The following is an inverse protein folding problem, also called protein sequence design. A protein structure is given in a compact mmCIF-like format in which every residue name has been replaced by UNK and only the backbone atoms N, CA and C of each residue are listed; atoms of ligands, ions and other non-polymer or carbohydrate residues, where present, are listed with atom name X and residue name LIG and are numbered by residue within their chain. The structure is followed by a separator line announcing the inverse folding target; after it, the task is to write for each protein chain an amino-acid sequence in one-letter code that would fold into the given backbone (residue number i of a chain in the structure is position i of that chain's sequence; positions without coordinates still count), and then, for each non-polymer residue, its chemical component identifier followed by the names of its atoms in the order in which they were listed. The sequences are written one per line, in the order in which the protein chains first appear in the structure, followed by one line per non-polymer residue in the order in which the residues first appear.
data_IF_414311903909
#
_entry.id   IF_414311903909
#
_cell.length_a   1.000
_cell.length_b   1.000
_cell.length_c   1.000
_cell.angle_alpha   90.00
_cell.angle_beta   90.00
_cell.angle_gamma   90.00
#
_symmetry.space_group_name_H-M   'P 1'
#
loop_
_entity.id
_entity.type
_entity.pdbx_description
1 polymer ?
#
# COMPACT_ATOMS: atom_id res chain seq x y z
N UNK A 1 -0.66 -28.43 -2.33
CA UNK A 1 -0.75 -27.14 -3.14
C UNK A 1 0.61 -27.43 -4.33
N UNK A 2 0.72 -27.22 -5.53
CA UNK A 2 1.70 -27.25 -6.29
C UNK A 2 2.69 -25.79 -6.09
N UNK A 3 3.61 -26.08 -6.19
CA UNK A 3 4.71 -24.86 -5.42
C UNK A 3 4.69 -24.02 -6.34
N UNK A 4 4.18 -24.00 -7.48
CA UNK A 4 3.96 -22.57 -8.49
C UNK A 4 2.62 -21.94 -7.70
N UNK A 5 1.71 -22.67 -7.25
CA UNK A 5 0.31 -21.49 -6.99
C UNK A 5 0.77 -21.09 -5.12
N UNK A 6 1.88 -21.66 -4.73
CA UNK A 6 2.39 -20.90 -3.25
C UNK A 6 3.35 -20.11 -3.81
N UNK A 7 3.76 -19.60 -4.86
CA UNK A 7 4.50 -18.37 -5.25
C UNK A 7 3.75 -17.17 -5.89
N UNK A 8 2.61 -17.51 -6.40
CA UNK A 8 1.25 -16.51 -6.52
C UNK A 8 0.86 -16.25 -5.20
N UNK A 9 0.56 -17.21 -4.20
CA UNK A 9 -0.22 -16.58 -3.19
C UNK A 9 0.57 -15.93 -2.34
N UNK A 10 2.42 -15.95 -2.23
CA UNK A 10 2.71 -15.08 -1.81
C UNK A 10 2.73 -14.18 -2.63
N UNK A 11 2.50 -13.41 -3.02
CA UNK A 11 2.08 -12.18 -4.37
C UNK A 11 0.52 -11.81 -4.17
N UNK A 12 -0.23 -12.66 -3.06
CA UNK A 12 -1.30 -11.91 -2.83
C UNK A 12 -2.43 -12.18 -3.68
N UNK A 13 -2.14 -13.49 -4.07
CA UNK A 13 -2.82 -14.12 -5.25
C UNK A 13 -4.06 -14.96 -4.48
N UNK A 14 -5.38 -14.54 -5.22
CA UNK A 14 -6.42 -15.38 -4.07
C UNK A 14 -7.22 -15.95 -5.23
N UNK A 15 -8.76 -16.43 -4.82
CA UNK A 15 -9.69 -16.76 -5.83
C UNK A 15 -10.30 -15.68 -6.57
N UNK A 16 -10.24 -14.17 -6.35
CA UNK A 16 -10.92 -13.36 -7.29
C UNK A 16 -9.83 -13.13 -7.94
N UNK A 17 -8.81 -13.14 -7.47
CA UNK A 17 -7.80 -12.78 -9.16
C UNK A 17 -8.01 -14.09 -10.16
N UNK A 18 -7.77 -15.10 -9.71
CA UNK A 18 -8.58 -17.08 -10.78
C UNK A 18 -9.49 -16.64 -11.39
N UNK A 19 -10.17 -16.09 -10.36
CA UNK A 19 -11.87 -15.83 -11.42
C UNK A 19 -11.47 -15.03 -12.48
N UNK A 20 -10.84 -13.58 -12.28
CA UNK A 20 -10.30 -12.93 -12.92
C UNK A 20 -10.35 -13.71 -14.66
N UNK A 21 -8.66 -14.23 -14.31
CA UNK A 21 -7.42 -14.78 -14.74
C UNK A 21 -8.47 -15.45 -15.88
N UNK A 22 -9.47 -16.57 -15.46
CA UNK A 22 -10.02 -17.54 -16.03
C UNK A 22 -11.17 -16.92 -17.13
N UNK A 23 -11.93 -16.00 -16.40
CA UNK A 23 -12.70 -15.30 -17.65
C UNK A 23 -11.91 -14.40 -18.58
N UNK A 24 -10.72 -13.69 -18.54
CA UNK A 24 -10.04 -13.63 -19.27
C UNK A 24 -9.35 -14.76 -20.47
N UNK A 25 -9.20 -15.81 -20.00
CA UNK A 25 -9.12 -17.15 -21.03
C UNK A 25 -7.08 -17.02 -20.72
N UNK A 26 -6.51 -16.54 -19.66
CA UNK A 26 -4.87 -16.17 -19.33
C UNK A 26 -4.84 -17.76 -18.99
N UNK A 27 -3.20 -17.58 -19.21
CA UNK A 27 -2.61 -19.02 -18.73
C UNK A 27 -1.83 -17.91 -17.59
N UNK A 28 -1.51 -18.83 -16.47
CA UNK A 28 -0.86 -18.72 -15.17
C UNK A 28 0.24 -17.57 -15.19
N UNK A 29 1.63 -18.34 -16.32
CA UNK A 29 2.44 -17.66 -16.49
C UNK A 29 2.33 -16.33 -17.33
N UNK A 30 1.33 -16.00 -18.00
CA UNK A 30 1.09 -14.46 -18.10
C UNK A 30 0.29 -13.47 -17.60
N UNK A 31 0.02 -14.00 -16.38
CA UNK A 31 -0.47 -13.38 -14.95
C UNK A 31 0.91 -12.43 -14.27
N UNK A 32 1.02 -11.75 -13.81
CA UNK A 32 1.88 -10.59 -13.11
C UNK A 32 1.21 -9.78 -12.09
N UNK A 33 1.85 -9.46 -11.32
CA UNK A 33 1.78 -8.17 -9.93
C UNK A 33 2.53 -6.95 -10.65
N UNK A 34 2.19 -6.08 -10.20
CA UNK A 34 2.75 -4.79 -10.65
C UNK A 34 3.35 -4.68 -9.13
N UNK A 35 4.51 -4.63 -8.93
CA UNK A 35 5.67 -4.78 -7.47
C UNK A 35 6.21 -3.03 -7.46
N UNK A 36 5.91 -2.31 -8.32
CA UNK A 36 6.85 -0.97 -8.39
C UNK A 36 6.53 -0.50 -9.87
N UNK A 37 6.12 0.98 -9.52
CA UNK A 37 6.07 2.42 -10.38
C UNK A 37 7.23 3.42 -10.41
N UNK A 38 7.50 3.35 -11.65
CA UNK A 38 8.67 4.96 -11.46
C UNK A 38 8.36 5.45 -13.13
N UNK A 39 7.98 6.79 -13.09
CA UNK A 39 7.72 7.13 -14.26
C UNK A 39 7.18 6.22 -15.47
N UNK A 40 6.55 5.63 -15.25
CA UNK A 40 5.98 4.72 -16.37
C UNK A 40 6.19 3.70 -16.71
N UNK A 41 7.38 3.52 -16.05
CA UNK A 41 7.91 1.91 -15.97
C UNK A 41 7.63 1.61 -14.80
N UNK A 42 7.44 0.07 -15.39
CA UNK A 42 6.80 -0.80 -14.34
C UNK A 42 7.88 -2.28 -14.04
N UNK A 43 7.97 -2.52 -12.76
CA UNK A 43 8.41 -3.81 -12.25
C UNK A 43 6.94 -4.20 -12.18
N UNK A 44 7.00 -5.46 -12.86
CA UNK A 44 6.09 -7.12 -12.37
C UNK A 44 6.56 -7.97 -12.26
N UNK A 45 5.49 -8.94 -11.58
CA UNK A 45 6.53 -10.05 -10.76
C UNK A 45 5.61 -11.20 -10.82
N UNK A 46 5.99 -12.40 -11.15
CA UNK A 46 5.18 -13.78 -11.48
C UNK A 46 5.74 -15.10 -10.47
N UNK A 47 5.27 -15.95 -11.33
CA UNK A 47 6.14 -17.58 -10.52
C UNK A 47 7.07 -17.16 -10.50
N UNK A 48 7.34 -16.76 -11.98
CA UNK A 48 8.91 -17.30 -12.67
C UNK A 48 9.96 -16.27 -12.54
N UNK A 49 9.49 -14.97 -11.88
CA UNK A 49 10.46 -13.97 -11.66
C UNK A 49 9.94 -12.46 -11.91
N UNK A 50 11.00 -11.60 -11.94
CA UNK A 50 11.10 -9.93 -12.33
C UNK A 50 10.48 -9.84 -13.89
N UNK A 51 10.17 -8.89 -13.72
CA UNK A 51 10.58 -8.58 -15.28
C UNK A 51 10.38 -6.75 -15.62
N UNK A 52 10.91 -6.18 -16.52
CA UNK A 52 10.84 -4.53 -16.50
C UNK A 52 9.59 -4.48 -17.40
N UNK A 53 9.04 -3.66 -17.31
CA UNK A 53 7.30 -4.25 -18.09
C UNK A 53 7.09 -2.28 -18.67
N UNK A 54 6.59 -2.36 -19.77
CA UNK A 54 5.93 -1.19 -20.11
C UNK A 54 4.77 -1.24 -20.93
N UNK A 55 3.71 -0.37 -20.90
CA UNK A 55 2.19 -1.01 -21.67
C UNK A 55 2.35 -0.61 -23.03
N UNK A 56 1.44 -0.95 -23.72
CA UNK A 56 1.11 -1.00 -25.36
C UNK A 56 0.79 0.71 -25.75
N UNK A 57 1.27 0.39 -26.96
CA UNK A 57 1.48 2.07 -27.01
C UNK A 57 -0.20 1.87 -27.46
N UNK A 58 -1.19 0.45 -27.79
CA UNK A 58 -2.35 0.77 -27.65
C UNK A 58 -3.36 1.30 -26.43
N UNK A 59 -2.43 0.80 -25.32
CA UNK A 59 -3.48 1.15 -23.77
C UNK A 59 -3.11 2.73 -23.95
N UNK A 60 -1.47 3.23 -24.63
CA UNK A 60 -1.13 4.55 -23.96
C UNK A 60 -2.26 5.53 -24.69
N UNK A 61 -2.51 5.01 -26.19
CA UNK A 61 -3.63 5.94 -27.15
C UNK A 61 -4.88 5.67 -26.53
N UNK A 62 -5.14 4.40 -26.01
CA UNK A 62 -6.80 4.50 -25.46
C UNK A 62 -7.14 4.93 -23.98
N UNK A 63 -5.71 5.12 -23.36
CA UNK A 63 -6.18 5.81 -21.64
C UNK A 63 -6.44 7.11 -21.74
N UNK A 64 -8.15 7.33 -21.03
CA UNK A 64 -8.50 8.25 -21.30
C UNK A 64 -8.35 9.02 -19.68
N UNK A 65 -7.72 8.68 -18.90
CA UNK A 65 -7.57 8.90 -17.45
C UNK A 65 -6.05 8.11 -17.02
N UNK A 66 -5.89 8.61 -16.39
CA UNK A 66 -4.63 8.25 -15.38
C UNK A 66 -5.11 7.03 -14.70
N UNK A 67 -6.32 6.66 -14.28
CA UNK A 67 -6.49 5.51 -13.69
C UNK A 67 -6.62 4.49 -14.49
N UNK A 68 -6.77 4.61 -16.05
CA UNK A 68 -6.57 3.30 -17.38
C UNK A 68 -5.37 2.94 -17.11
N UNK A 69 -3.94 3.06 -16.28
CA UNK A 69 -2.51 3.13 -16.66
C UNK A 69 -2.69 1.77 -15.09
N UNK A 70 -2.02 0.93 -15.21
CA UNK A 70 -1.19 0.32 -14.15
C UNK A 70 -0.85 1.10 -12.90
N UNK A 71 -1.17 0.30 -11.80
CA UNK A 71 -0.88 1.24 -10.39
C UNK A 71 -0.40 -0.09 -10.05
N UNK A 72 0.67 0.51 -8.58
CA UNK A 72 1.40 -0.58 -8.07
C UNK A 72 0.29 -1.31 -6.90
N UNK A 73 -0.06 -2.77 -7.07
CA UNK A 73 -0.77 -3.92 -6.72
C UNK A 73 -1.69 -4.39 -7.49
N UNK A 74 -1.74 -3.74 -8.23
CA UNK A 74 -2.33 -4.29 -9.94
C UNK A 74 -1.92 -5.80 -10.68
N UNK A 75 -2.87 -6.56 -10.66
CA UNK A 75 -2.97 -7.66 -11.38
C UNK A 75 -3.06 -7.31 -12.72
N UNK A 76 -1.60 -8.09 -13.52
CA UNK A 76 -1.83 -7.83 -15.20
C UNK A 76 -1.59 -8.71 -15.80
N UNK A 77 -2.28 -8.98 -17.02
CA UNK A 77 -2.00 -10.03 -18.07
C UNK A 77 -0.82 -9.04 -19.04
N UNK A 78 0.71 -9.96 -19.44
CA UNK A 78 1.76 -9.83 -19.53
C UNK A 78 1.93 -10.82 -21.03
N UNK A 79 2.66 -9.86 -21.67
CA UNK A 79 3.69 -10.71 -22.64
C UNK A 79 5.05 -10.46 -22.12
N UNK A 80 5.65 -11.95 -21.83
CA UNK A 80 7.24 -11.79 -21.16
C UNK A 80 7.84 -11.98 -22.13
N UNK A 81 8.83 -11.03 -22.74
CA UNK A 81 9.79 -10.88 -23.71
C UNK A 81 11.41 -10.97 -22.98
N UNK A 82 12.32 -11.51 -24.21
CA UNK A 82 13.71 -12.04 -23.52
C UNK A 82 14.83 -11.08 -22.57
N UNK A 83 15.11 -11.19 -22.31
CA UNK A 83 16.05 -9.88 -21.58
C UNK A 83 15.47 -9.80 -20.05
N UNK A 84 14.21 -10.54 -19.23
CA UNK A 84 13.67 -9.94 -18.38
C UNK A 84 12.72 -9.13 -18.58
N UNK A 85 11.79 -8.58 -20.11
CA UNK A 85 11.31 -7.76 -20.00
C UNK A 85 9.81 -8.65 -20.41
N UNK A 86 9.17 -7.19 -20.08
CA UNK A 86 7.85 -7.63 -20.09
C UNK A 86 6.42 -6.70 -21.11
N UNK A 87 5.66 -6.76 -21.70
CA UNK A 87 4.75 -5.77 -22.39
C UNK A 87 3.16 -6.55 -21.43
N UNK A 88 2.85 -5.04 -20.81
CA UNK A 88 1.44 -4.95 -20.18
C UNK A 88 0.57 -4.75 -21.19
N UNK A 89 -0.43 -5.76 -21.15
CA UNK A 89 -1.41 -6.05 -22.42
C UNK A 89 -2.69 -5.48 -21.60
N UNK A 90 -3.04 -6.11 -20.17
CA UNK A 90 -4.63 -5.51 -19.56
C UNK A 90 -3.92 -5.18 -18.29
N UNK A 91 -5.06 -4.40 -17.80
CA UNK A 91 -4.97 -4.57 -16.03
C UNK A 91 -6.01 -5.44 -16.05
N UNK A 92 -6.45 -6.40 -14.84
CA UNK A 92 -7.19 -7.29 -14.61
C UNK A 92 -7.92 -6.29 -13.29
N UNK A 93 -9.13 -6.38 -13.57
CA UNK A 93 -10.51 -5.99 -12.18
C UNK A 93 -10.07 -5.41 -10.88
N UNK A 94 -10.12 -4.73 -10.47
CA UNK A 94 -9.26 -4.51 -9.21
C UNK A 94 -10.46 -4.49 -7.82
N UNK A 95 -9.77 -5.43 -6.79
CA UNK A 95 -10.56 -5.29 -5.66
C UNK A 95 -10.74 -4.33 -4.99
N UNK A 96 -10.24 -3.56 -4.68
CA UNK A 96 -9.72 -2.23 -3.60
C UNK A 96 -9.08 -1.47 -4.48
N UNK A 97 -9.21 -0.14 -4.36
CA UNK A 97 -8.57 1.03 -5.09
C UNK A 97 -8.52 2.48 -3.81
N UNK A 98 -7.38 2.16 -3.43
CA UNK A 98 -6.73 3.60 -2.73
C UNK A 98 -6.11 4.46 -3.70
N UNK A 99 -7.61 5.34 -3.53
CA UNK A 99 -7.49 6.74 -4.50
C UNK A 99 -7.18 8.42 -3.61
N UNK A 100 -6.52 9.50 -4.28
CA UNK A 100 -6.96 10.53 -3.69
C UNK A 100 -7.23 11.73 -4.48
N UNK A 101 -7.82 13.21 -4.72
CA UNK A 101 -7.69 14.21 -5.45
C UNK A 101 -6.45 14.56 -5.62
N UNK A 102 -6.32 15.25 -6.45
CA UNK A 102 -5.03 15.81 -6.42
C UNK A 102 -5.03 17.41 -5.88
N UNK A 103 -4.48 18.03 -5.49
CA UNK A 103 -4.44 19.16 -5.08
C UNK A 103 -4.07 19.89 -6.46
N UNK A 104 -5.00 20.74 -6.95
CA UNK A 104 -5.15 21.62 -7.92
C UNK A 104 -6.26 21.00 -9.30
N UNK A 105 -6.75 19.74 -8.99
CA UNK A 105 -7.28 20.05 -10.13
C UNK A 105 -8.43 18.48 -9.51
N UNK A 106 -9.46 17.77 -10.40
CA UNK A 106 -10.40 16.76 -10.63
C UNK A 106 -9.58 15.58 -10.74
N UNK A 107 -8.43 15.75 -10.85
CA UNK A 107 -8.04 14.31 -11.02
C UNK A 107 -7.41 13.69 -10.14
N UNK A 108 -7.85 12.37 -10.57
CA UNK A 108 -7.86 11.43 -9.73
C UNK A 108 -6.52 10.65 -9.80
N UNK A 109 -5.64 10.33 -8.71
CA UNK A 109 -4.56 9.53 -8.64
C UNK A 109 -4.83 8.19 -7.97
N UNK A 110 -4.54 7.26 -8.46
CA UNK A 110 -4.06 5.87 -7.84
C UNK A 110 -2.97 5.92 -6.34
N UNK A 111 -3.31 5.69 -5.81
CA UNK A 111 -2.04 5.41 -4.84
C UNK A 111 -1.73 3.74 -4.95
N UNK A 112 -2.74 3.17 -4.64
CA UNK A 112 -2.07 1.69 -4.67
C UNK A 112 -3.50 1.07 -4.77
N UNK A 113 -3.62 -0.21 -5.56
CA UNK A 113 -4.84 -1.10 -5.40
C UNK A 113 -4.56 -2.71 -4.98
N UNK A 114 -5.50 -3.58 -5.39
CA UNK A 114 -5.83 -4.55 -4.39
C UNK A 114 -5.16 -5.03 -2.92
N UNK A 115 -5.47 -3.68 -2.37
CA UNK A 115 -5.05 -3.42 -0.36
C UNK A 115 -5.72 -4.36 0.23
N UNK A 116 -5.79 -5.04 1.52
CA UNK A 116 -6.90 -5.71 1.99
C UNK A 116 -6.92 -4.61 3.19
N UNK A 117 -5.84 -4.18 3.92
CA UNK A 117 -6.26 -3.17 4.87
C UNK A 117 -4.77 -2.29 5.07
N UNK A 118 -5.69 -0.63 5.18
CA UNK A 118 -5.09 0.38 4.96
C UNK A 118 -4.91 0.87 6.86
N UNK A 119 -3.61 0.58 7.11
CA UNK A 119 -3.35 1.04 9.01
C UNK A 119 -3.13 2.52 9.09
N UNK A 120 -4.22 3.08 9.39
CA UNK A 120 -4.30 4.70 10.18
C UNK A 120 -3.50 4.88 10.58
N UNK A 121 -2.22 5.22 10.30
CA UNK A 121 -0.82 5.49 11.56
C UNK A 121 -0.84 7.05 12.15
N UNK A 122 -1.25 6.87 13.46
CA UNK A 122 -1.60 9.04 14.15
C UNK A 122 -0.29 8.23 15.55
N UNK A 123 0.08 9.28 15.25
CA UNK A 123 0.73 9.64 17.20
C UNK A 123 0.13 9.92 18.34
N UNK A 124 0.65 9.97 19.55
CA UNK A 124 -0.08 10.52 20.28
C UNK A 124 0.75 11.78 20.82
N UNK A 125 1.36 12.56 20.18
CA UNK A 125 2.10 13.73 20.37
C UNK A 125 0.75 15.23 20.06
N UNK A 126 2.05 16.23 19.59
CA UNK A 126 0.39 17.73 19.83
C UNK A 126 0.08 17.69 18.23
N UNK A 127 0.26 16.42 17.81
CA UNK A 127 -0.56 16.82 16.17
C UNK A 127 -1.78 15.34 15.94
N UNK A 128 -1.74 15.12 17.40
CA UNK A 128 -3.16 13.88 17.85
C UNK A 128 -4.50 14.45 17.76
N UNK A 129 -4.97 13.64 15.88
CA UNK A 129 -6.14 14.69 15.36
C UNK A 129 -7.25 13.35 15.06
N UNK A 130 -8.86 13.41 16.12
CA UNK A 130 -9.26 12.40 16.15
C UNK A 130 -10.24 12.21 14.49
N UNK A 131 -10.43 13.72 13.97
CA UNK A 131 -11.48 14.16 12.41
C UNK A 131 -10.05 13.88 11.61
N UNK A 132 -8.78 13.86 11.48
CA UNK A 132 -7.54 13.12 10.84
C UNK A 132 -8.03 11.81 10.63
N UNK A 133 -8.36 11.10 11.67
CA UNK A 133 -8.34 9.86 11.16
C UNK A 133 -9.43 9.35 10.68
N UNK A 134 -10.88 10.04 11.10
CA UNK A 134 -12.19 9.60 10.40
C UNK A 134 -11.99 10.00 8.39
N UNK A 135 -11.33 10.62 8.67
CA UNK A 135 -11.25 11.16 7.07
C UNK A 135 -10.24 9.98 6.35
N UNK A 136 -9.32 9.39 6.98
CA UNK A 136 -8.74 8.35 6.29
C UNK A 136 -9.11 6.90 6.20
N UNK A 137 -10.18 6.71 7.60
CA UNK A 137 -11.04 5.74 7.59
C UNK A 137 -12.36 5.69 6.43
N UNK A 138 -12.83 7.18 5.93
CA UNK A 138 -13.95 7.50 4.33
C UNK A 138 -12.88 7.16 3.39
N UNK A 139 -11.93 7.40 3.42
CA UNK A 139 -10.98 7.21 2.24
C UNK A 139 -10.43 5.66 1.69
N UNK A 140 -10.49 4.78 3.32
CA UNK A 140 -10.10 3.77 3.08
C UNK A 140 -11.38 3.17 2.38
N UNK A 141 -12.52 3.22 3.20
CA UNK A 141 -14.04 2.21 2.76
C UNK A 141 -14.62 3.18 1.65
N UNK A 142 -14.57 3.90 1.04
CA UNK A 142 -14.62 4.53 -0.58
C UNK A 142 -14.08 3.62 -1.55
N UNK A 143 -12.95 3.33 -0.80
CA UNK A 143 -11.94 2.21 -1.61
C UNK A 143 -12.19 0.92 -1.88
N UNK A 144 -13.11 0.40 -1.02
CA UNK A 144 -13.51 -0.84 -0.45
C UNK A 144 -12.14 -1.29 0.52
N UNK A 145 -11.25 -0.83 0.87
CA UNK A 145 -10.05 -1.01 1.99
C UNK A 145 -10.55 -0.98 3.28
N UNK A 146 -10.59 -2.22 3.93
CA UNK A 146 -10.48 -2.41 5.50
C UNK A 146 -9.88 -1.60 6.42
N UNK A 147 -10.38 -0.26 6.89
CA UNK A 147 -9.45 0.35 7.75
C UNK A 147 -8.97 -0.02 9.61
N UNK A 148 -8.08 0.16 9.52
CA UNK A 148 -7.47 -0.20 11.61
C UNK A 148 -6.65 0.82 11.58
N UNK A 149 -6.51 0.80 13.32
CA UNK A 149 -5.72 2.23 13.79
C UNK A 149 -4.33 1.96 14.70
N UNK A 150 -3.43 2.56 13.79
CA UNK A 150 -2.17 2.22 14.78
C UNK A 150 -1.47 3.77 15.24
N UNK A 151 -2.03 3.65 17.16
CA UNK A 151 -1.30 4.57 17.78
C UNK A 151 0.06 4.33 17.73
N UNK A 152 0.95 5.15 17.22
CA UNK A 152 2.69 5.20 17.09
C UNK A 152 2.70 5.98 18.26
N UNK A 153 4.17 6.35 19.10
CA UNK A 153 4.67 6.63 19.82
C UNK A 153 4.43 6.57 21.68
N UNK A 154 3.53 5.77 22.19
CA UNK A 154 3.18 5.31 22.94
C UNK A 154 3.84 5.97 24.07
N UNK A 155 5.03 5.53 23.75
CA UNK A 155 6.32 5.90 24.81
C UNK A 155 6.51 7.33 25.09
N UNK A 156 5.65 8.32 24.58
CA UNK A 156 5.64 9.47 25.19
C UNK A 156 4.35 9.72 26.02
N UNK A 157 3.62 8.42 26.42
CA UNK A 157 2.34 9.01 27.67
C UNK A 157 2.25 7.60 28.49
N UNK A 158 1.35 8.50 29.67
CA UNK A 158 1.38 7.49 30.86
C UNK A 158 0.36 6.25 30.51
N UNK A 159 0.39 5.21 31.14
CA UNK A 159 -0.50 4.01 30.53
C UNK A 159 -1.68 4.24 31.04
N UNK A 160 -2.00 5.30 31.51
CA UNK A 160 -3.16 5.37 32.29
C UNK A 160 -4.20 6.61 30.97
N UNK A 161 -3.04 7.51 30.80
CA UNK A 161 -3.42 8.04 29.38
C UNK A 161 -3.80 7.12 28.19
N UNK A 162 -2.84 6.24 27.62
CA UNK A 162 -2.91 5.35 26.90
C UNK A 162 -3.97 4.47 27.23
N UNK A 163 -4.99 4.40 28.34
CA UNK A 163 -5.88 3.40 28.48
C UNK A 163 -7.00 4.35 28.06
N UNK A 164 -6.96 5.51 28.86
CA UNK A 164 -8.31 6.69 28.22
C UNK A 164 -8.31 6.84 26.52
N UNK A 165 -7.27 6.82 25.91
CA UNK A 165 -7.13 7.19 24.95
C UNK A 165 -7.64 6.03 23.95
N UNK A 166 -7.29 4.84 24.08
CA UNK A 166 -7.99 3.56 24.00
C UNK A 166 -9.42 3.73 23.71
N UNK A 167 -10.08 3.91 24.91
CA UNK A 167 -11.32 3.47 25.01
C UNK A 167 -11.83 4.62 24.11
N UNK A 168 -11.62 6.00 24.02
CA UNK A 168 -12.02 6.96 23.27
C UNK A 168 -12.30 6.89 21.86
N UNK A 169 -11.22 5.93 21.03
CA UNK A 169 -10.56 5.72 20.04
C UNK A 169 -11.75 4.43 19.82
N UNK A 170 -11.98 3.31 20.78
CA UNK A 170 -12.73 2.46 20.55
C UNK A 170 -14.20 2.50 20.42
N UNK A 171 -14.60 3.68 21.04
CA UNK A 171 -15.83 4.34 20.82
C UNK A 171 -16.20 4.83 20.08
N UNK A 172 -15.17 5.35 19.28
CA UNK A 172 -15.32 6.14 18.27
C UNK A 172 -15.49 5.66 16.67
N UNK A 173 -14.71 4.74 17.09
CA UNK A 173 -14.84 3.86 15.50
C UNK A 173 -14.85 2.29 15.99
N UNK A 174 -16.35 2.44 16.48
CA UNK A 174 -16.53 0.81 16.81
C UNK A 174 -16.17 -0.58 16.09
N UNK A 175 -15.71 -1.69 16.43
CA UNK A 175 -15.09 -2.50 15.02
C UNK A 175 -13.88 -2.45 14.31
N UNK A 176 -13.32 -1.15 15.04
CA UNK A 176 -12.13 -1.07 14.02
C UNK A 176 -10.48 -1.84 15.06
N UNK A 177 -9.63 -2.39 14.46
CA UNK A 177 -8.66 -2.77 14.90
C UNK A 177 -8.10 -1.33 15.67
N UNK A 178 -7.33 -1.38 17.26
CA UNK A 178 -6.47 0.05 17.53
C UNK A 178 -5.36 -1.06 17.84
N UNK A 179 -4.11 -0.51 17.39
CA UNK A 179 -3.15 -1.17 17.49
C UNK A 179 -1.94 -0.09 18.32
N UNK A 180 -1.42 0.03 19.61
CA UNK A 180 -0.77 1.03 20.49
C UNK A 180 0.44 0.21 20.15
N UNK A 181 1.54 1.20 19.44
CA UNK A 181 2.94 0.96 19.01
C UNK A 181 3.82 1.65 19.77
N UNK A 182 5.35 1.16 19.96
CA UNK A 182 6.47 1.66 19.61
C UNK A 182 7.68 1.47 19.42
N UNK A 183 8.05 2.27 18.03
CA UNK A 183 8.88 1.74 17.90
C UNK A 183 10.28 1.89 18.39
N UNK A 184 10.49 2.86 19.07
CA UNK A 184 11.41 2.90 20.26
C UNK A 184 11.98 1.73 21.34
N UNK A 185 10.92 1.59 22.03
CA UNK A 185 10.58 0.42 22.97
C UNK A 185 9.91 -0.95 23.22
N UNK A 186 9.95 -0.95 20.88
CA UNK A 186 9.78 -2.50 20.53
C UNK A 186 8.07 -2.60 21.06
N UNK A 187 7.28 -2.13 21.96
CA UNK A 187 6.23 -2.31 22.76
C UNK A 187 4.97 -2.42 21.78
N UNK A 188 4.17 -3.34 21.33
CA UNK A 188 3.19 -3.08 20.63
C UNK A 188 3.64 -3.96 19.10
N UNK A 189 4.71 -3.76 18.75
CA UNK A 189 5.28 -4.48 17.68
C UNK A 189 5.17 -5.92 17.50
N UNK A 190 5.20 -6.83 18.48
CA UNK A 190 4.98 -8.41 18.55
C UNK A 190 3.25 -8.34 17.84
N UNK A 191 2.21 -7.81 18.77
CA UNK A 191 0.95 -8.06 18.43
C UNK A 191 0.78 -7.25 16.82
N UNK A 192 1.74 -6.47 16.29
CA UNK A 192 1.14 -5.63 14.77
C UNK A 192 1.61 -6.77 14.21
N UNK A 193 2.81 -7.56 14.16
CA UNK A 193 2.85 -8.78 13.40
C UNK A 193 2.15 -9.85 13.37
N UNK A 194 1.33 -9.91 14.42
CA UNK A 194 0.52 -10.89 14.34
C UNK A 194 -1.34 -10.80 13.48
N UNK A 195 -0.96 -9.45 13.43
CA UNK A 195 -2.11 -9.02 12.38
C UNK A 195 -1.56 -8.77 11.02
N UNK A 196 -0.45 -9.36 10.36
CA UNK A 196 -0.11 -9.18 9.23
C UNK A 196 0.17 -10.63 8.81
N UNK A 197 -1.23 -11.14 7.86
CA UNK A 197 -1.07 -12.21 7.04
C UNK A 197 -0.45 -12.56 6.09
N UNK A 198 -0.10 -13.62 6.26
CA UNK A 198 0.47 -14.28 4.64
C UNK A 198 -0.38 -14.20 3.70
N UNK A 199 -0.09 -13.14 1.97
CA UNK A 199 -0.74 -13.40 1.09
C UNK A 199 -1.41 -12.01 1.20
N UNK A 200 -1.65 -11.30 2.38
CA UNK A 200 -2.61 -9.95 2.65
C UNK A 200 -1.54 -8.86 2.37
N UNK A 201 -2.20 -7.78 1.74
CA UNK A 201 -1.70 -6.47 1.21
C UNK A 201 -1.94 -5.45 2.32
N UNK A 202 -1.06 -4.70 2.99
CA UNK A 202 -1.17 -3.59 3.61
C UNK A 202 -0.54 -2.46 3.14
N UNK A 203 -1.22 -1.21 3.89
CA UNK A 203 -0.68 0.01 3.30
C UNK A 203 -0.57 0.71 4.44
N UNK A 204 0.46 2.10 4.92
CA UNK A 204 -0.30 2.75 6.15
C UNK A 204 -0.13 4.16 5.70
N UNK A 205 -1.23 5.13 6.05
CA UNK A 205 -1.83 5.90 5.68
C UNK A 205 -1.56 6.71 7.35
N UNK A 206 -1.24 8.03 6.77
CA UNK A 206 -1.57 9.19 8.13
C UNK A 206 -0.31 10.58 7.54
N UNK A 207 -0.22 11.51 8.96
CA UNK A 207 0.65 12.82 8.58
C UNK A 207 2.08 12.49 8.48
N UNK A 208 2.61 13.26 7.77
CA UNK A 208 4.00 13.38 7.99
C UNK A 208 4.80 13.36 9.58
N UNK A 209 5.50 12.67 9.98
CA UNK A 209 6.12 12.42 11.51
C UNK A 209 5.49 11.59 12.21
N UNK A 210 4.27 10.92 11.40
CA UNK A 210 3.94 9.98 13.11
C UNK A 210 4.54 8.60 12.86
N UNK A 211 5.80 8.49 12.42
CA UNK A 211 6.57 7.43 12.01
C UNK A 211 5.82 5.92 11.15
N UNK A 212 5.51 6.61 10.40
CA UNK A 212 5.26 5.48 8.61
C UNK A 212 6.34 4.64 8.75
N UNK A 213 7.00 5.32 8.25
CA UNK A 213 8.61 4.98 7.52
C UNK A 213 9.20 4.28 8.89
N UNK A 214 9.57 4.65 10.37
CA UNK A 214 10.15 4.00 10.89
C UNK A 214 9.56 2.79 11.47
N UNK A 215 8.13 2.35 11.24
CA UNK A 215 6.98 1.23 12.03
C UNK A 215 7.29 0.57 10.61
N UNK A 216 7.64 0.57 9.02
CA UNK A 216 7.74 -0.12 7.94
C UNK A 216 9.21 -0.61 8.13
N UNK A 217 10.11 -0.10 8.93
CA UNK A 217 11.20 -0.58 9.02
C UNK A 217 11.65 -1.58 10.07
N UNK A 218 11.25 -1.06 11.25
CA UNK A 218 10.58 -2.18 12.10
C UNK A 218 10.09 -3.54 11.87
N UNK A 219 9.13 -3.44 10.92
CA UNK A 219 8.31 -4.53 10.76
C UNK A 219 9.64 -5.34 9.99
N UNK A 220 10.09 -4.63 8.96
CA UNK A 220 11.34 -5.09 8.30
C UNK A 220 12.58 -6.31 8.78
N UNK A 221 12.48 -6.11 10.13
CA UNK A 221 13.65 -6.62 10.35
C UNK A 221 14.74 -5.98 10.40
N UNK A 222 15.62 -5.07 10.76
CA UNK A 222 16.72 -3.89 11.16
C UNK A 222 17.74 -4.64 10.33
N UNK A 223 17.79 -5.46 9.34
CA UNK A 223 18.66 -5.97 8.35
C UNK A 223 17.95 -6.44 6.67
N UNK A 224 18.53 -5.02 6.25
CA UNK A 224 18.00 -5.27 4.89
C UNK A 224 17.08 -6.30 3.91
N UNK A 225 16.13 -5.89 3.83
CA UNK A 225 15.69 -6.97 2.91
C UNK A 225 16.57 -7.76 1.67
N UNK A 226 16.61 -8.65 2.49
CA UNK A 226 16.73 -9.52 0.78
C UNK A 226 15.54 -9.48 -0.34
N UNK A 227 15.31 -8.15 -1.01
CA UNK A 227 14.78 -8.11 -2.43
C UNK A 227 15.70 -9.18 -3.02
N UNK A 228 14.66 -10.19 -3.41
CA UNK A 228 14.52 -11.31 -4.18
C UNK A 228 15.64 -10.17 -6.03
N UNK A 229 17.22 -10.37 -5.88
CA UNK A 229 17.88 -9.31 -6.16
C UNK A 229 17.27 -9.79 -7.97
N UNK A 230 17.07 -8.30 -8.58
CA UNK A 230 17.74 -7.54 -9.52
C UNK A 230 17.02 -6.67 -10.05
N UNK A 231 17.74 -5.10 -9.47
CA UNK A 231 17.59 -4.40 -10.43
C UNK A 231 17.06 -2.49 -9.14
N UNK A 232 16.35 -2.93 -8.08
CA UNK A 232 16.01 -2.06 -7.20
C UNK A 232 17.14 -1.44 -6.51
N UNK A 233 18.41 -2.29 -6.27
CA UNK A 233 19.16 -1.16 -6.12
C UNK A 233 20.21 -0.41 -6.77
N UNK A 234 19.74 -0.58 -8.17
CA UNK A 234 20.52 1.18 -9.09
C UNK A 234 19.80 2.58 -9.11
N UNK A 235 18.54 2.04 -8.38
CA UNK A 235 17.89 3.66 -8.02
C UNK A 235 18.10 4.09 -7.03
N UNK A 236 18.66 3.65 -5.84
CA UNK A 236 19.48 4.34 -4.52
C UNK A 236 20.45 5.71 -5.33
N UNK A 237 20.16 6.19 -6.05
CA UNK A 237 21.26 7.55 -6.38
C UNK A 237 20.36 8.49 -5.14
N UNK A 238 21.27 9.03 -4.26
CA UNK A 238 20.73 10.20 -3.90
C UNK A 238 19.53 11.23 -3.75
N UNK A 239 18.35 10.92 -2.91
CA UNK A 239 17.70 12.04 -2.70
C UNK A 239 16.44 12.01 -4.10
N UNK A 240 15.32 11.72 -3.53
CA UNK A 240 13.93 11.84 -3.75
C UNK A 240 13.34 10.50 -3.84
N UNK A 241 12.96 9.20 -3.24
CA UNK A 241 12.09 8.52 -3.50
C UNK A 241 10.46 8.73 -3.80
N UNK A 242 10.85 8.71 -5.37
CA UNK A 242 9.05 9.31 -5.98
C UNK A 242 8.66 7.69 -6.74
N UNK A 243 9.19 6.30 -6.09
CA UNK A 243 9.21 5.39 -6.63
C UNK A 243 8.27 4.48 -5.86
N UNK A 244 6.85 4.44 -6.14
CA UNK A 244 6.03 3.46 -5.25
C UNK A 244 6.43 1.38 -5.45
N UNK A 245 6.57 1.20 -4.73
CA UNK A 245 6.70 0.29 -4.33
C UNK A 245 6.24 -1.06 -3.60
N UNK A 246 6.58 -2.31 -3.24
CA UNK A 246 5.60 -3.15 -2.73
C UNK A 246 6.85 -4.06 -2.05
N UNK A 247 6.85 -4.02 -0.78
CA UNK A 247 7.91 -4.72 -0.18
C UNK A 247 7.07 -6.31 0.59
N UNK A 248 7.77 -7.22 0.49
CA UNK A 248 7.49 -8.38 1.21
C UNK A 248 8.95 -8.97 2.31
N UNK A 249 7.88 -9.36 3.25
CA UNK A 249 8.07 -9.13 4.80
C UNK A 249 8.08 -11.14 5.05
N UNK A 250 8.90 -11.60 5.62
CA UNK A 250 9.41 -12.25 6.07
C UNK A 250 8.28 -13.58 6.23
N UNK A 251 7.12 -12.86 6.95
CA UNK A 251 6.31 -13.68 7.73
C UNK A 251 5.12 -14.29 6.10
N UNK A 252 5.43 -13.14 4.83
CA UNK A 252 4.57 -13.73 4.36
C UNK A 252 3.63 -12.27 3.45
N UNK A 253 3.27 -11.18 4.14
CA UNK A 253 2.47 -10.15 4.39
C UNK A 253 3.20 -9.36 3.48
N UNK A 254 2.24 -8.70 2.83
CA UNK A 254 2.85 -7.68 1.46
C UNK A 254 2.48 -5.97 2.23
N UNK A 255 3.42 -5.28 2.05
CA UNK A 255 3.28 -3.81 2.27
C UNK A 255 3.75 -3.04 1.33
N UNK A 256 2.88 -2.27 0.78
CA UNK A 256 2.65 -1.16 0.13
C UNK A 256 3.34 0.21 0.65
N UNK A 257 4.75 0.63 0.32
CA UNK A 257 5.29 1.94 0.52
C UNK A 257 4.98 3.11 0.16
N UNK A 258 3.91 4.05 0.15
CA UNK A 258 3.81 4.58 -0.88
C UNK A 258 4.74 6.49 -0.60
N UNK A 259 5.62 6.72 -0.97
CA UNK A 259 6.33 7.89 -0.58
C UNK A 259 5.74 9.55 -0.64
N UNK A 260 4.30 9.62 -1.46
CA UNK A 260 3.32 10.65 -1.37
C UNK A 260 1.90 10.98 -0.80
N UNK A 261 1.85 9.90 0.21
CA UNK A 261 0.92 9.34 0.91
C UNK A 261 1.08 10.49 2.32
N UNK A 262 2.67 11.39 2.49
CA UNK A 262 2.76 12.34 3.61
C UNK A 262 1.77 13.33 3.56
N UNK A 263 0.95 13.64 2.72
CA UNK A 263 -0.14 15.03 2.79
C UNK A 263 -1.03 14.21 2.03
N UNK A 264 -2.02 13.43 2.26
CA UNK A 264 -3.55 13.15 2.21
C UNK A 264 -4.59 13.79 2.89
N UNK A 265 -4.74 15.34 2.16
CA UNK A 265 -6.13 15.76 2.66
C UNK A 265 -5.67 17.10 3.60
N UNK A 266 -4.93 17.68 3.11
CA UNK A 266 -4.27 19.23 4.11
C UNK A 266 -4.67 20.37 3.43
N UNK A 267 -5.35 20.21 1.87
CA UNK A 267 -5.04 21.17 0.98
C UNK A 267 -6.87 21.91 0.81
N UNK A 268 -7.79 21.71 1.55
CA UNK A 268 -9.11 21.36 1.50
C UNK A 268 -9.36 22.54 3.08
N UNK A 269 -8.89 23.23 3.89
CA UNK A 269 -8.97 24.20 5.50
C UNK A 269 -8.36 25.09 4.68
N UNK A 270 -7.85 26.45 4.03
CA UNK A 270 -7.84 27.26 3.69
C UNK A 270 -8.97 28.42 3.01
N UNK A 271 -9.89 27.53 2.90
CA UNK A 271 -11.08 28.71 2.17
C UNK A 271 -12.22 28.34 3.00
N UNK A 272 -12.23 28.85 4.38
CA UNK A 272 -13.56 28.27 5.23
C UNK A 272 -13.78 29.86 6.18
N UNK A 273 -12.55 30.01 6.45
CA UNK A 273 -12.58 30.92 7.45
C UNK A 273 -12.74 32.67 7.29
N UNK A 274 -12.84 32.83 5.96
CA UNK A 274 -13.24 34.37 6.17
C UNK A 274 -14.92 34.75 5.13
N UNK A 275 -15.38 34.88 6.20
CA UNK A 275 -16.97 35.40 5.80
C UNK A 275 -18.06 34.91 7.02
N UNK A 276 -17.80 35.59 8.07
CA UNK A 276 -18.53 35.97 9.25
C UNK A 276 -18.12 37.11 10.43
#
# INVERSE_FOLDING_TARGET
MDSETQKLEALGYDWVVEASRLSLGLDRSQLARVVSEHKGSYIVRNEEGEYRAQVTGKQIFTASRRADFPAVGDWVAIEALPEGKAVIEQVLPRKTILKRKHSGGDEIQIIGTNIDTAFVVESFDRDYNLNRIERYFAIAEDGGIMPAIIMTKIDLISKEELATKIVELTSRFPGADIIPVSTKTDEGLALLRTKLERGKTYCFVGSSGVGKSSLINALRGGEGIKVGAIGVHSLRGKHTTTARTMYFLDQGAIVVDNPGMREVGITDTKEGVEDL
#
